data_IF_697587585961
#
_entry.id   IF_697587585961
#
_cell.length_a   1.000
_cell.length_b   1.000
_cell.length_c   1.000
_cell.angle_alpha   90.00
_cell.angle_beta   90.00
_cell.angle_gamma   90.00
#
_symmetry.space_group_name_H-M   'P 1'
#
loop_
_entity.id
_entity.type
_entity.pdbx_description
1 polymer ?
#
# COMPACT_ATOMS: atom_id res chain seq x y z
N UNK A 1 -20.61 5.77 -2.55
CA UNK A 1 -19.39 6.07 -2.13
C UNK A 1 -18.21 5.87 -3.42
N UNK A 2 -17.50 6.05 -4.22
CA UNK A 2 -16.24 5.39 -4.97
C UNK A 2 -15.10 4.81 -4.16
N UNK A 3 -14.44 4.19 -4.09
CA UNK A 3 -12.99 4.09 -3.46
C UNK A 3 -12.09 5.09 -3.48
N UNK A 4 -12.21 6.22 -4.71
CA UNK A 4 -11.47 7.48 -4.97
C UNK A 4 -12.48 8.39 -4.37
N UNK A 5 -13.32 8.37 -3.54
CA UNK A 5 -14.11 9.77 -2.96
C UNK A 5 -13.81 9.30 -1.39
N UNK A 6 -13.63 7.68 -1.29
CA UNK A 6 -13.73 7.31 -0.02
C UNK A 6 -11.77 7.63 0.83
N UNK A 7 -11.25 7.30 -0.53
CA UNK A 7 -9.75 7.76 -0.13
C UNK A 7 -9.68 9.32 0.20
N UNK A 8 -10.26 10.04 -0.84
CA UNK A 8 -9.95 11.24 0.11
C UNK A 8 -10.53 12.33 0.85
N UNK A 9 -11.76 11.44 1.57
CA UNK A 9 -12.07 11.29 2.34
C UNK A 9 -11.47 10.96 4.08
N UNK A 10 -11.38 10.35 3.49
CA UNK A 10 -10.34 9.45 4.87
C UNK A 10 -9.19 10.31 4.90
N UNK A 11 -8.03 10.64 3.51
CA UNK A 11 -6.66 11.65 3.58
C UNK A 11 -7.15 12.57 4.31
N UNK A 12 -8.35 13.79 3.63
CA UNK A 12 -8.56 14.94 4.04
C UNK A 12 -9.18 15.08 5.32
N UNK A 13 -9.55 13.78 6.51
CA UNK A 13 -10.27 13.66 7.49
C UNK A 13 -8.65 13.43 8.30
N UNK A 14 -8.30 12.70 8.22
CA UNK A 14 -7.34 12.05 9.21
C UNK A 14 -5.81 12.52 8.87
N UNK A 15 -5.57 13.34 7.60
CA UNK A 15 -3.72 13.73 7.53
C UNK A 15 -4.15 15.27 7.77
N UNK A 16 -3.24 15.30 8.42
CA UNK A 16 -3.16 17.09 8.52
C UNK A 16 -1.73 17.94 8.65
N UNK A 17 -0.57 16.89 8.33
CA UNK A 17 0.75 17.18 8.64
C UNK A 17 0.80 18.42 7.47
N UNK A 18 2.32 19.10 7.41
CA UNK A 18 2.05 20.27 6.77
C UNK A 18 2.62 19.56 5.32
N UNK A 19 2.01 19.91 3.93
CA UNK A 19 2.52 19.36 2.71
C UNK A 19 1.52 18.36 2.48
N UNK A 20 0.59 17.60 3.17
CA UNK A 20 -0.03 16.78 2.95
C UNK A 20 -0.88 16.99 1.58
N UNK A 21 -1.55 18.19 1.73
CA UNK A 21 -2.48 18.45 0.20
C UNK A 21 -1.79 18.32 -1.00
N UNK A 22 -0.14 19.00 -0.38
CA UNK A 22 0.09 19.13 -2.39
C UNK A 22 0.46 17.47 -2.76
N UNK A 23 0.59 16.67 -1.44
CA UNK A 23 0.83 15.23 -2.04
C UNK A 23 -0.56 14.77 -2.29
N UNK A 24 -1.56 14.93 -2.25
CA UNK A 24 -2.76 14.71 -2.34
C UNK A 24 -3.02 15.30 -4.16
N UNK A 25 -2.81 17.00 -4.30
CA UNK A 25 -2.68 16.90 -5.55
C UNK A 25 -2.00 16.19 -6.70
N UNK A 26 -0.82 15.93 -5.87
CA UNK A 26 0.12 14.95 -6.91
C UNK A 26 -0.85 13.95 -7.36
N UNK A 27 -1.32 12.89 -6.48
CA UNK A 27 -1.87 11.56 -6.48
C UNK A 27 -3.19 11.86 -7.69
N UNK A 28 -4.25 13.25 -7.22
CA UNK A 28 -5.15 13.19 -7.84
C UNK A 28 -4.94 14.09 -9.67
N UNK A 29 -3.61 14.36 -9.86
CA UNK A 29 -3.03 15.04 -11.04
C UNK A 29 -2.31 13.89 -11.93
N UNK A 30 -2.57 14.01 -13.70
CA UNK A 30 -2.18 13.59 -14.37
C UNK A 30 -0.43 12.88 -14.00
N UNK A 31 0.05 13.16 -13.27
CA UNK A 31 1.60 12.56 -13.18
C UNK A 31 1.70 11.29 -12.52
N UNK A 32 0.19 11.27 -11.94
CA UNK A 32 0.42 9.93 -10.93
C UNK A 32 -1.18 9.07 -11.64
N UNK A 33 -0.78 8.13 -11.52
CA UNK A 33 -1.97 6.34 -11.61
C UNK A 33 -2.22 6.21 -10.43
N UNK A 34 -1.88 6.71 -9.28
CA UNK A 34 -2.59 5.76 -7.88
C UNK A 34 -3.76 5.54 -8.19
N UNK A 35 -4.62 6.24 -8.53
CA UNK A 35 -6.51 5.97 -8.29
C UNK A 35 -6.66 4.70 -9.51
N UNK A 36 -6.13 4.28 -10.82
CA UNK A 36 -6.18 3.61 -11.77
C UNK A 36 -5.15 2.37 -11.63
N UNK A 37 -3.95 2.55 -11.31
CA UNK A 37 -2.60 1.27 -10.95
C UNK A 37 -3.18 0.46 -10.76
N UNK A 38 -3.17 -0.87 -11.25
CA UNK A 38 -3.29 -2.25 -10.29
C UNK A 38 -2.43 -2.43 -8.98
N UNK A 39 -2.46 -2.96 -8.47
CA UNK A 39 -1.46 -3.19 -7.21
C UNK A 39 -0.57 -4.84 -7.26
N UNK A 40 -0.81 -5.22 -8.67
CA UNK A 40 0.12 -6.41 -9.11
C UNK A 40 -0.02 -6.83 -10.43
N UNK A 41 1.22 -7.04 -11.03
CA UNK A 41 1.09 -7.95 -12.55
C UNK A 41 0.34 -8.76 -12.93
N UNK A 42 0.22 -9.91 -11.77
CA UNK A 42 -0.29 -11.31 -11.94
C UNK A 42 -1.04 -11.82 -10.70
N UNK A 43 -1.24 -11.30 -9.48
CA UNK A 43 -1.39 -11.67 -8.40
C UNK A 43 -2.35 -10.50 -7.52
N UNK A 44 -2.98 -10.67 -6.79
CA UNK A 44 -4.03 -9.94 -6.05
C UNK A 44 -4.24 -8.46 -6.50
N UNK A 45 -5.31 -7.54 -6.79
CA UNK A 45 -5.51 -6.66 -7.05
C UNK A 45 -4.44 -6.31 -8.75
N UNK A 46 -4.46 -7.19 -9.58
CA UNK A 46 -3.90 -7.36 -11.08
C UNK A 46 -5.33 -6.68 -12.06
N UNK A 47 -5.66 -5.36 -11.36
CA UNK A 47 -7.04 -4.83 -12.50
C UNK A 47 -7.01 -3.42 -12.17
N UNK A 48 -7.52 -2.23 -13.24
CA UNK A 48 -7.42 -1.05 -12.66
C UNK A 48 -7.97 -0.43 -11.29
N UNK A 49 -7.26 -0.01 -10.76
CA UNK A 49 -7.81 0.84 -9.57
C UNK A 49 -7.29 -0.63 -8.40
N UNK A 50 -6.57 -1.51 -8.60
CA UNK A 50 -6.25 -2.31 -7.98
C UNK A 50 -5.55 -2.11 -6.17
N UNK A 51 -4.23 -0.95 -6.75
CA UNK A 51 -3.89 -0.48 -6.12
C UNK A 51 -4.18 0.55 -4.78
N UNK A 52 -5.48 1.04 -5.38
CA UNK A 52 -6.22 1.94 -4.32
C UNK A 52 -7.17 1.25 -3.39
N UNK A 53 -7.55 0.33 -4.05
CA UNK A 53 -8.12 -0.42 -3.68
C UNK A 53 -7.46 -1.07 -2.36
N UNK A 54 -6.39 -1.61 -2.40
CA UNK A 54 -5.40 -2.42 -1.69
C UNK A 54 -5.08 -1.59 -0.41
N UNK A 55 -4.86 -0.25 -0.66
CA UNK A 55 -4.26 0.48 -0.02
C UNK A 55 -5.44 0.98 1.04
N UNK A 56 -6.76 1.14 0.74
CA UNK A 56 -8.21 1.14 1.56
C UNK A 56 -8.51 -0.71 2.37
N UNK A 57 -8.21 -1.11 1.83
CA UNK A 57 -8.54 -2.71 2.52
C UNK A 57 -6.95 -2.91 4.25
N UNK A 58 -6.31 -2.37 3.20
CA UNK A 58 -5.35 -2.50 4.23
C UNK A 58 -5.29 -1.11 5.77
N UNK A 59 -5.94 -0.02 5.12
CA UNK A 59 -6.21 0.89 6.69
C UNK A 59 -7.63 0.36 7.31
N UNK A 60 -8.39 -0.34 6.49
CA UNK A 60 -9.10 -0.81 7.60
C UNK A 60 -8.94 -1.99 7.93
N UNK A 61 -8.16 -3.25 7.89
CA UNK A 61 -7.10 -4.17 8.69
C UNK A 61 -6.57 -3.40 9.44
N UNK A 62 -5.65 -2.92 9.49
CA UNK A 62 -5.22 -1.74 10.19
C UNK A 62 -5.79 -1.09 11.61
N UNK A 63 -6.80 -0.17 11.07
CA UNK A 63 -7.69 0.21 11.91
C UNK A 63 -8.56 -0.69 12.77
N UNK A 64 -9.24 -1.84 12.23
CA UNK A 64 -9.42 -2.55 13.62
C UNK A 64 -8.45 -3.20 13.92
N UNK A 65 -7.58 -3.88 13.30
CA UNK A 65 -6.48 -4.24 14.72
C UNK A 65 -5.75 -3.43 15.49
N UNK A 66 -5.58 -2.25 15.18
CA UNK A 66 -5.24 -1.40 16.63
C UNK A 66 -6.33 -0.59 17.35
N UNK A 67 -7.51 -1.17 17.27
CA UNK A 67 -8.70 -0.73 18.06
C UNK A 67 -9.34 -1.66 18.76
N UNK A 68 -8.52 -2.94 18.63
CA UNK A 68 -8.81 -4.24 19.64
C UNK A 68 -8.33 -4.02 21.14
N UNK A 69 -9.13 -4.09 21.80
CA UNK A 69 -8.81 -3.80 23.41
C UNK A 69 -7.87 -4.05 23.79
N UNK A 70 -7.18 -5.41 23.69
CA UNK A 70 -5.73 -6.10 23.93
C UNK A 70 -4.52 -5.44 23.09
N UNK A 71 -5.31 -4.80 22.16
CA UNK A 71 -4.14 -4.01 21.08
C UNK A 71 -3.44 -3.21 21.80
N UNK A 72 -4.42 -2.06 22.55
CA UNK A 72 -4.77 -1.14 23.19
C UNK A 72 -3.99 -1.18 24.84
N UNK A 73 -4.62 -2.39 25.55
CA UNK A 73 -4.47 -2.47 27.06
C UNK A 73 -3.31 -3.24 27.25
N UNK A 74 -2.86 -4.49 26.52
CA UNK A 74 -1.95 -5.34 26.48
C UNK A 74 -0.90 -5.29 26.16
N UNK A 75 -0.70 -4.69 24.69
CA UNK A 75 0.94 -4.55 23.90
C UNK A 75 1.07 -2.84 24.08
N UNK A 76 -0.01 -1.89 25.04
CA UNK A 76 0.33 -0.52 24.80
C UNK A 76 0.49 -0.32 23.48
N UNK A 77 -0.05 -0.28 22.57
CA UNK A 77 -0.17 0.03 20.99
C UNK A 77 -1.08 1.15 20.53
N UNK A 78 -0.79 2.29 20.98
CA UNK A 78 -1.89 3.80 21.01
C UNK A 78 -1.71 4.54 19.78
N UNK A 79 -1.50 4.38 18.47
CA UNK A 79 -1.18 5.23 17.85
C UNK A 79 -2.75 6.40 17.07
N UNK A 80 -2.02 7.62 16.64
CA UNK A 80 -2.98 8.57 16.66
C UNK A 80 -3.51 8.10 14.75
N UNK A 81 -4.82 8.55 14.70
CA UNK A 81 -5.95 8.12 13.37
C UNK A 81 -4.34 8.55 12.03
N UNK A 82 -3.96 9.88 12.50
CA UNK A 82 -3.30 10.04 11.48
C UNK A 82 -2.26 9.44 11.30
N UNK A 83 -1.51 8.72 12.04
CA UNK A 83 -0.42 7.94 11.36
C UNK A 83 -0.85 6.48 11.19
N UNK A 84 -2.25 6.41 11.31
CA UNK A 84 -2.86 5.23 11.29
C UNK A 84 -2.80 5.28 9.24
N UNK A 85 -3.67 6.19 9.17
CA UNK A 85 -3.60 6.77 7.99
C UNK A 85 -2.56 7.21 6.90
N UNK A 86 -1.67 7.85 7.03
CA UNK A 86 -0.40 7.68 6.28
C UNK A 86 0.13 6.68 6.14
N UNK A 87 0.31 5.85 7.58
CA UNK A 87 1.22 4.53 6.83
C UNK A 87 0.63 3.59 6.11
N UNK A 88 -1.08 3.46 6.60
CA UNK A 88 -1.80 2.23 5.58
C UNK A 88 -1.86 2.84 4.26
N UNK A 89 -2.77 4.50 3.92
CA UNK A 89 -2.82 4.79 2.37
C UNK A 89 -1.71 4.81 1.84
N UNK A 90 -0.23 5.37 2.16
CA UNK A 90 0.59 5.85 1.41
C UNK A 90 1.71 4.97 1.75
N UNK A 91 1.76 3.06 1.98
CA UNK A 91 2.91 2.32 2.23
C UNK A 91 3.31 2.07 0.91
N UNK A 92 2.23 2.26 -0.05
CA UNK A 92 2.70 1.68 -1.32
C UNK A 92 2.68 2.50 -2.25
N UNK A 93 2.99 3.46 -2.21
CA UNK A 93 2.83 4.59 -3.54
C UNK A 93 4.01 4.43 -4.55
N UNK A 94 5.05 3.50 -3.98
CA UNK A 94 5.97 3.64 -4.82
C UNK A 94 5.69 2.41 -6.55
N UNK A 95 5.09 1.99 -6.07
CA UNK A 95 3.89 1.35 -7.20
C UNK A 95 3.45 2.70 -8.37
N UNK A 96 3.43 3.76 -7.93
CA UNK A 96 3.22 5.02 -8.82
C UNK A 96 4.04 4.90 -10.68
N UNK A 97 3.51 4.89 -11.38
CA UNK A 97 3.89 4.94 -12.75
C UNK A 97 4.57 3.86 -13.17
N UNK A 98 4.72 2.97 -12.43
CA UNK A 98 5.35 1.18 -13.06
C UNK A 98 4.54 0.80 -13.71
N UNK A 99 3.41 0.69 -13.60
CA UNK A 99 2.88 -0.72 -14.35
C UNK A 99 2.81 0.12 -16.03
N UNK A 100 3.06 -0.50 -17.06
CA UNK A 100 2.62 -0.06 -18.22
C UNK A 100 1.44 -1.13 -18.92
N UNK A 101 0.34 -0.57 -19.40
CA UNK A 101 -0.77 -1.78 -19.98
C UNK A 101 -0.16 -2.34 -21.28
N UNK A 102 -0.70 -3.42 -21.50
CA UNK A 102 0.22 -4.48 -22.26
C UNK A 102 -0.80 -5.46 -23.12
N UNK A 103 -0.40 -6.38 -23.74
CA UNK A 103 -1.61 -6.95 -24.48
C UNK A 103 -0.32 -9.02 -24.49
N UNK A 104 -0.54 -9.59 -23.85
CA UNK A 104 -0.22 -10.88 -23.89
C UNK A 104 -1.18 -12.17 -24.62
N UNK A 105 -0.27 -13.21 -25.97
CA UNK A 105 -0.94 -14.11 -25.92
C UNK A 105 -1.24 -15.35 -25.27
N UNK A 106 -2.31 -16.12 -24.77
CA UNK A 106 -2.47 -17.15 -23.58
C UNK A 106 -2.96 -18.06 -24.53
N UNK A 107 -3.02 -19.49 -24.36
CA UNK A 107 -3.56 -20.44 -24.90
C UNK A 107 -4.51 -21.16 -24.15
N UNK A 108 -5.93 -20.45 -24.41
CA UNK A 108 -7.26 -21.13 -23.82
C UNK A 108 -7.72 -22.46 -25.32
N UNK A 109 -8.55 -23.59 -24.40
CA UNK A 109 -8.61 -24.82 -25.22
C UNK A 109 -7.92 -24.70 -26.58
N UNK A 110 -6.35 -24.61 -26.74
CA UNK A 110 -5.70 -24.45 -27.63
C UNK A 110 -5.58 -23.74 -28.92
N UNK A 111 -6.48 -22.78 -28.24
CA UNK A 111 -6.72 -21.55 -29.47
C UNK A 111 -5.93 -20.27 -28.63
N UNK A 112 -5.19 -19.48 -29.65
CA UNK A 112 -4.40 -18.21 -28.80
C UNK A 112 -5.21 -16.93 -28.64
N UNK A 113 -5.51 -16.75 -27.76
CA UNK A 113 -6.47 -15.60 -27.45
C UNK A 113 -5.37 -14.09 -26.48
N UNK A 114 -5.59 -12.67 -27.49
CA UNK A 114 -4.50 -12.15 -26.72
C UNK A 114 -5.84 -11.57 -25.61
N UNK A 115 -5.18 -11.40 -24.16
CA UNK A 115 -5.60 -10.82 -22.76
C UNK A 115 -4.73 -9.63 -22.90
N UNK A 116 -5.26 -8.72 -22.24
CA UNK A 116 -4.77 -7.12 -21.59
C UNK A 116 -3.87 -7.81 -20.10
N UNK A 117 -2.78 -7.04 -19.99
CA UNK A 117 -1.73 -7.46 -19.04
C UNK A 117 -0.86 -6.17 -19.19
N UNK A 118 -0.39 -6.27 -17.25
CA UNK A 118 0.59 -5.16 -16.88
C UNK A 118 1.96 -6.06 -17.01
N UNK A 119 2.72 -4.76 -17.61
CA UNK A 119 4.00 -4.93 -17.39
C UNK A 119 5.00 -4.12 -16.38
N UNK A 120 5.67 -4.77 -15.39
CA UNK A 120 6.25 -4.13 -14.40
C UNK A 120 7.48 -3.31 -14.66
N UNK A 121 7.71 -1.94 -14.35
CA UNK A 121 8.67 -1.41 -15.03
C UNK A 121 9.48 0.25 -14.18
N UNK A 122 9.90 -0.47 -13.06
CA UNK A 122 10.43 0.80 -11.92
C UNK A 122 11.85 1.14 -12.96
N UNK A 123 11.85 2.55 -13.33
CA UNK A 123 13.23 3.06 -13.40
C UNK A 123 13.64 3.73 -12.48
N UNK A 124 13.75 3.59 -11.21
CA UNK A 124 14.43 3.89 -10.05
C UNK A 124 15.20 2.46 -8.95
N UNK A 125 16.26 3.20 -8.88
CA UNK A 125 17.18 2.11 -8.07
C UNK A 125 16.77 1.94 -6.83
N UNK A 126 15.65 1.90 -6.45
CA UNK A 126 15.36 1.85 -4.71
C UNK A 126 14.38 0.83 -4.37
N UNK A 127 14.36 0.35 -3.57
CA UNK A 127 13.41 -0.62 -2.39
C UNK A 127 12.16 -0.39 -3.20
N UNK A 128 11.38 -1.35 -3.01
CA UNK A 128 10.10 -1.18 -3.32
C UNK A 128 9.63 -0.06 -1.52
N UNK A 129 9.56 -0.43 -0.50
CA UNK A 129 9.11 0.41 0.41
C UNK A 129 9.93 1.92 0.67
N UNK A 130 11.29 1.68 0.31
CA UNK A 130 12.04 2.70 0.50
C UNK A 130 11.55 3.96 -0.72
N UNK A 131 11.15 3.58 -1.90
CA UNK A 131 10.31 4.40 -2.49
C UNK A 131 9.33 5.33 -1.99
N UNK A 132 8.68 4.42 -1.84
CA UNK A 132 7.52 5.11 -0.60
C UNK A 132 7.72 6.29 0.24
N UNK A 133 8.66 5.99 1.16
CA UNK A 133 8.91 6.56 2.14
C UNK A 133 9.62 8.40 1.44
N UNK A 134 10.56 7.95 0.58
CA UNK A 134 11.52 9.15 -0.45
C UNK A 134 10.00 9.67 -0.74
N UNK A 135 9.27 9.32 -1.95
CA UNK A 135 8.14 9.98 -2.43
C UNK A 135 7.54 10.78 -1.63
N UNK A 136 6.92 10.30 0.05
CA UNK A 136 6.22 10.93 1.21
C UNK A 136 7.01 12.47 1.32
N UNK A 137 7.94 11.65 1.83
CA UNK A 137 8.66 12.55 2.44
C UNK A 137 9.32 14.14 1.53
N UNK A 138 9.55 13.88 0.32
CA UNK A 138 9.42 14.92 -0.62
C UNK A 138 8.42 16.39 -0.31
N UNK A 139 6.81 15.24 0.14
CA UNK A 139 6.12 16.48 0.25
C UNK A 139 5.78 17.05 2.12
N UNK A 140 5.71 16.31 2.80
CA UNK A 140 5.39 15.80 4.31
C UNK A 140 6.63 14.80 4.78
N UNK A 141 6.92 15.80 6.15
CA UNK A 141 7.38 14.99 7.24
C UNK A 141 7.10 13.86 7.79
N UNK A 142 7.66 12.13 7.75
CA UNK A 142 7.07 11.56 8.42
C UNK A 142 7.85 11.28 9.76
N UNK A 143 7.07 10.79 10.52
CA UNK A 143 8.00 10.10 11.86
C UNK A 143 9.12 9.25 11.64
N UNK A 144 9.53 9.11 12.26
CA UNK A 144 10.59 8.00 12.36
C UNK A 144 10.11 6.37 11.91
N UNK A 145 9.29 6.14 13.21
CA UNK A 145 8.46 4.89 13.13
C UNK A 145 7.46 4.86 11.66
N UNK A 146 6.87 5.87 11.50
CA UNK A 146 6.15 5.60 9.93
C UNK A 146 6.33 5.85 9.26
N UNK A 147 7.50 5.81 9.09
CA UNK A 147 8.92 5.85 7.77
C UNK A 147 9.30 4.32 8.21
N UNK A 148 9.71 3.86 8.78
CA UNK A 148 10.06 2.38 9.14
C UNK A 148 9.07 1.44 9.03
N UNK A 149 7.60 1.67 9.41
CA UNK A 149 6.17 0.66 8.95
C UNK A 149 6.14 1.03 7.55
N UNK A 150 6.22 1.73 6.35
CA UNK A 150 6.07 2.21 5.37
C UNK A 150 7.33 1.22 4.43
N UNK A 151 8.43 1.60 4.94
CA UNK A 151 9.66 0.43 4.67
C UNK A 151 9.49 -0.51 4.45
N UNK A 152 9.53 -1.45 5.77
CA UNK A 152 8.68 -2.43 5.95
C UNK A 152 8.01 -3.64 5.90
N UNK A 153 7.13 -2.45 5.24
CA UNK A 153 5.40 -2.89 5.27
C UNK A 153 5.14 -4.49 4.53
N UNK A 154 6.03 -4.92 3.44
CA UNK A 154 6.11 -6.10 2.68
C UNK A 154 6.39 -7.33 4.10
N UNK A 155 6.99 -6.57 5.14
CA UNK A 155 7.84 -7.84 5.72
C UNK A 155 8.59 -8.62 5.36
N UNK A 156 8.66 -9.89 5.54
CA UNK A 156 9.10 -11.45 5.57
C UNK A 156 8.86 -11.68 3.94
N UNK A 157 7.92 -11.17 3.64
CA UNK A 157 7.54 -11.21 2.03
C UNK A 157 8.31 -10.44 1.12
N UNK A 158 9.24 -9.10 1.20
CA UNK A 158 10.05 -8.73 0.76
C UNK A 158 11.15 -9.38 0.72
N UNK A 159 11.51 -8.59 -0.48
CA UNK A 159 12.92 -8.87 -0.49
C UNK A 159 14.58 -8.02 0.11
N UNK A 160 14.24 -7.78 1.37
CA UNK A 160 14.56 -7.21 2.81
C UNK A 160 15.63 -8.06 3.11
N UNK A 161 16.58 -7.56 3.67
CA UNK A 161 17.54 -9.11 4.83
C UNK A 161 16.49 -9.28 5.78
N UNK A 162 16.23 -10.24 6.40
CA UNK A 162 15.14 -10.87 7.37
C UNK A 162 15.55 -10.34 8.68
N UNK A 163 17.28 -10.15 8.97
CA UNK A 163 17.24 -9.61 10.45
C UNK A 163 17.34 -8.14 10.23
N UNK A 164 16.98 -7.76 9.67
CA UNK A 164 16.50 -5.93 9.29
C UNK A 164 15.17 -5.90 9.53
N UNK A 165 14.58 -6.69 8.84
CA UNK A 165 12.86 -7.14 9.05
C UNK A 165 12.71 -7.64 10.70
N UNK A 166 13.17 -7.99 10.71
CA UNK A 166 12.61 -8.62 12.68
C UNK A 166 13.53 -7.38 13.12
N UNK A 167 14.53 -6.49 13.23
CA UNK A 167 15.15 -5.61 14.20
C UNK A 167 13.98 -4.27 13.72
N UNK A 168 13.62 -4.20 12.32
CA UNK A 168 12.68 -2.72 12.23
C UNK A 168 11.39 -3.35 13.08
N UNK A 169 10.63 -4.90 13.45
CA UNK A 169 9.56 -4.85 14.02
C UNK A 169 9.77 -4.63 15.09
N UNK A 170 11.00 -5.25 16.26
CA UNK A 170 11.07 -5.26 17.07
C UNK A 170 11.16 -3.53 17.95
N UNK A 171 11.63 -3.03 17.06
CA UNK A 171 12.03 -1.54 17.50
C UNK A 171 11.07 -0.59 16.84
N UNK A 172 10.19 -0.96 16.46
CA UNK A 172 8.81 -0.37 15.79
C UNK A 172 7.88 -1.03 15.27
N UNK A 173 6.71 -1.52 16.56
CA UNK A 173 5.98 -1.83 16.62
C UNK A 173 4.50 -1.82 15.40
N UNK A 174 5.02 -0.44 15.15
CA UNK A 174 3.89 -0.22 13.83
C UNK A 174 3.64 -0.89 12.76
N UNK A 175 4.89 -1.21 12.04
CA UNK A 175 6.15 -1.94 11.07
C UNK A 175 5.20 -3.33 11.01
N UNK A 176 5.33 -3.62 12.45
CA UNK A 176 5.17 -5.32 12.24
C UNK A 176 3.39 -5.33 12.19
N UNK A 177 2.38 -4.43 13.02
CA UNK A 177 1.08 -4.31 12.57
C UNK A 177 0.64 -3.96 11.15
N UNK A 178 1.25 -3.13 10.26
CA UNK A 178 0.83 -2.90 9.36
C UNK A 178 0.96 -4.01 8.51
N UNK A 179 2.61 -4.67 8.07
CA UNK A 179 2.54 -6.00 7.74
C UNK A 179 1.72 -6.94 7.53
N UNK A 180 1.06 -7.25 9.32
CA UNK A 180 0.06 -8.00 9.20
C UNK A 180 -1.05 -7.45 8.82
N UNK A 181 -2.00 -6.51 8.86
CA UNK A 181 -2.65 -5.71 8.14
C UNK A 181 -2.46 -5.67 6.44
N UNK A 182 -1.69 -5.86 5.62
CA UNK A 182 -1.16 -5.84 4.44
C UNK A 182 -1.53 -7.09 3.67
N UNK A 183 -0.81 -8.06 4.60
CA UNK A 183 -0.90 -9.52 4.73
C UNK A 183 -2.63 -10.12 4.76
N UNK A 184 -2.93 -9.31 5.62
CA UNK A 184 -4.73 -9.68 5.73
C UNK A 184 -5.13 -9.10 4.53
N UNK A 185 -5.05 -7.76 4.21
CA UNK A 185 -5.96 -7.20 2.58
C UNK A 185 -5.74 -8.17 1.61
N UNK A 186 -3.86 -8.74 1.51
CA UNK A 186 -3.65 -9.60 0.66
C UNK A 186 -4.53 -11.00 0.33
N UNK A 187 -4.82 -12.04 1.75
CA UNK A 187 -5.06 -13.14 1.11
C UNK A 187 -6.34 -13.51 1.75
N UNK A 188 -7.21 -12.05 2.88
CA UNK A 188 -8.35 -12.72 3.17
C UNK A 188 -9.29 -11.86 2.39
N UNK A 189 -8.82 -10.57 2.07
CA UNK A 189 -10.43 -9.71 1.39
C UNK A 189 -9.82 -10.06 -0.13
N UNK A 190 -8.58 -9.93 -0.47
CA UNK A 190 -8.21 -9.90 -2.15
C UNK A 190 -8.04 -11.21 -2.87
N UNK A 191 -8.13 -12.29 -2.26
CA UNK A 191 -7.61 -13.47 -2.93
C UNK A 191 -9.21 -14.04 -3.51
N UNK A 192 -10.66 -13.65 -2.49
CA UNK A 192 -11.57 -14.50 -2.96
C UNK A 192 -11.96 -13.62 -4.47
N UNK A 193 -11.37 -12.84 -5.34
CA UNK A 193 -11.61 -12.17 -6.29
C UNK A 193 -11.94 -13.09 -7.36
N UNK A 194 -10.82 -14.56 -7.52
CA UNK A 194 -10.65 -15.59 -8.41
C UNK A 194 -11.46 -16.48 -8.52
N UNK A 195 -12.59 -16.40 -7.61
CA UNK A 195 -13.27 -17.82 -7.93
C UNK A 195 -15.09 -17.19 -8.55
N UNK A 196 -15.46 -16.41 -8.97
CA UNK A 196 -16.49 -15.75 -9.42
C UNK A 196 -16.35 -15.40 -11.14
#
# INVERSE_FOLDING_TARGET
>A
MTNKERFIEIYKTKIHRDGSEKLLEFLMSKNSDFFEAPASTRFHGSYEGGLLEHSLNVYDCLLDYLSRERVQKTYHLNYSEESIAIVALLHDLCKINCYKKGIRNVKENGQWTQVPTFEYHDTLPYGHGEKSVYMISGYMRLKREEAFAIRYHMGFAGNEDARNVGAAFEMFPLAFALSTADMEATYFMESQSSYL
#
